data_IF_078046431148
#
_entry.id   IF_078046431148
#
_cell.length_a   1.000
_cell.length_b   1.000
_cell.length_c   1.000
_cell.angle_alpha   90.00
_cell.angle_beta   90.00
_cell.angle_gamma   90.00
#
_symmetry.space_group_name_H-M   'P 1'
#
loop_
_entity.id
_entity.type
_entity.pdbx_description
1 polymer ?
#
# COMPACT_ATOMS: atom_id res chain seq x y z
N UNK A 1 -11.87 4.26 -17.33
CA UNK A 1 -13.18 3.30 -16.81
C UNK A 1 -13.05 3.81 -15.58
N UNK A 2 -13.98 4.35 -15.23
CA UNK A 2 -13.82 4.79 -13.63
C UNK A 2 -14.31 3.53 -12.50
N UNK A 3 -14.28 2.39 -12.61
CA UNK A 3 -14.57 1.49 -11.87
C UNK A 3 -13.77 0.52 -11.39
N UNK A 4 -12.41 1.04 -11.32
CA UNK A 4 -11.21 0.53 -11.42
C UNK A 4 -10.91 0.07 -10.03
N UNK A 5 -10.68 1.59 -9.20
CA UNK A 5 -10.71 2.39 -7.98
C UNK A 5 -11.53 1.62 -6.39
N UNK A 6 -12.05 0.33 -6.87
CA UNK A 6 -12.76 0.07 -5.44
C UNK A 6 -12.15 -1.89 -5.39
N UNK A 7 -11.87 -1.72 -6.36
CA UNK A 7 -11.03 -3.11 -6.76
C UNK A 7 -10.24 -3.70 -5.25
N UNK A 8 -9.71 -2.59 -4.85
CA UNK A 8 -8.49 -3.17 -4.08
C UNK A 8 -8.71 -2.96 -2.34
N UNK A 9 -9.85 -1.73 -2.55
CA UNK A 9 -10.42 -1.22 -0.94
C UNK A 9 -11.00 -2.53 -0.73
N UNK A 10 -12.12 -3.54 -1.41
CA UNK A 10 -12.62 -4.95 -0.93
C UNK A 10 -12.42 -6.00 -1.41
N UNK A 11 -10.95 -6.07 -2.07
CA UNK A 11 -10.03 -7.01 -2.32
C UNK A 11 -9.85 -8.05 -1.28
N UNK A 12 -10.41 -9.60 -1.43
CA UNK A 12 -10.31 -10.31 -0.60
C UNK A 12 -8.72 -10.95 -0.65
N UNK A 13 -7.74 -10.83 0.06
CA UNK A 13 -6.54 -11.55 -0.38
C UNK A 13 -6.53 -13.08 -0.15
N UNK A 14 -5.78 -13.57 -1.39
CA UNK A 14 -6.10 -14.99 -1.17
C UNK A 14 -4.61 -15.43 0.08
N UNK A 15 -4.74 -16.76 0.09
CA UNK A 15 -3.65 -17.09 1.36
C UNK A 15 -2.17 -16.99 0.50
N UNK A 16 -0.93 -16.86 0.97
CA UNK A 16 -0.08 -17.13 0.58
C UNK A 16 0.40 -18.10 -0.15
N UNK A 17 1.18 -17.95 -1.64
CA UNK A 17 0.90 -19.79 -1.96
C UNK A 17 2.27 -19.97 -1.61
N UNK A 18 2.52 -21.14 -1.15
CA UNK A 18 4.12 -21.78 -0.06
C UNK A 18 5.05 -22.61 -1.19
N UNK A 19 4.70 -22.78 -2.66
CA UNK A 19 5.28 -23.31 -3.49
C UNK A 19 5.89 -22.24 -4.26
N UNK A 20 5.70 -21.27 -4.36
CA UNK A 20 6.57 -20.48 -5.24
C UNK A 20 7.61 -20.27 -5.08
N UNK A 21 8.35 -19.84 -6.24
CA UNK A 21 9.83 -19.25 -6.13
C UNK A 21 10.08 -17.85 -5.84
N UNK A 22 11.21 -18.01 -4.59
CA UNK A 22 11.41 -16.49 -3.83
C UNK A 22 11.13 -15.31 -3.82
N UNK A 23 11.20 -14.79 -5.66
CA UNK A 23 11.21 -13.86 -5.90
C UNK A 23 9.60 -13.79 -6.41
N UNK A 24 9.22 -14.23 -6.53
CA UNK A 24 7.17 -14.55 -6.76
C UNK A 24 6.76 -14.56 -5.53
N UNK A 25 7.00 -15.02 -4.40
CA UNK A 25 6.70 -14.99 -3.22
C UNK A 25 6.91 -13.30 -2.41
N UNK A 26 8.08 -12.92 -2.82
CA UNK A 26 8.38 -11.56 -2.83
C UNK A 26 7.02 -10.49 -3.07
N UNK A 27 7.00 -10.75 -4.39
CA UNK A 27 5.92 -9.81 -5.21
C UNK A 27 4.79 -9.79 -4.96
N UNK A 28 4.13 -11.43 -4.67
CA UNK A 28 3.18 -11.43 -3.80
C UNK A 28 2.91 -10.86 -2.36
N UNK A 29 3.83 -10.92 -1.72
CA UNK A 29 3.79 -11.07 -0.47
C UNK A 29 3.66 -8.80 -0.23
N UNK A 30 4.44 -8.10 -1.19
CA UNK A 30 4.29 -6.98 -1.40
C UNK A 30 3.18 -6.24 -1.59
N UNK A 31 2.97 -7.36 -3.15
CA UNK A 31 1.10 -6.70 -3.60
C UNK A 31 0.10 -6.96 -2.43
N UNK A 32 0.34 -7.45 -1.60
CA UNK A 32 -0.66 -7.93 -0.56
C UNK A 32 -0.03 -6.50 0.58
N UNK A 33 0.65 -6.65 0.73
CA UNK A 33 1.38 -5.04 2.01
C UNK A 33 0.40 -4.18 0.93
N UNK A 34 0.62 -4.15 0.37
CA UNK A 34 0.16 -2.60 -0.73
C UNK A 34 -1.26 -2.85 -0.66
N UNK A 35 -1.74 -3.76 -1.11
CA UNK A 35 -3.33 -3.64 -0.72
C UNK A 35 -4.07 -3.46 0.50
N UNK A 36 -2.90 -4.10 1.66
CA UNK A 36 -3.49 -3.82 3.05
C UNK A 36 -3.39 -2.36 3.56
N UNK A 37 -2.34 -1.94 2.79
CA UNK A 37 -1.90 -0.67 3.43
C UNK A 37 -3.18 0.43 2.24
N UNK A 38 -3.80 0.21 1.36
CA UNK A 38 -4.62 1.07 1.00
C UNK A 38 -6.06 0.77 1.70
N UNK A 39 -6.15 -0.17 2.06
CA UNK A 39 -7.55 -0.62 2.94
C UNK A 39 -7.52 0.36 3.96
N UNK A 40 -6.08 0.22 4.84
CA UNK A 40 -5.93 1.25 5.79
C UNK A 40 -6.08 2.34 5.77
N UNK A 41 -5.66 3.38 4.49
CA UNK A 41 -5.91 4.49 4.63
C UNK A 41 -7.27 4.75 4.34
N UNK A 42 -8.00 4.12 3.60
CA UNK A 42 -9.24 4.06 3.04
C UNK A 42 -10.06 4.21 4.12
N UNK A 43 -9.76 3.22 5.25
CA UNK A 43 -10.51 3.17 6.42
C UNK A 43 -10.67 4.67 7.09
N UNK A 44 -8.96 4.78 7.21
CA UNK A 44 -9.09 6.09 8.23
C UNK A 44 -9.26 7.04 7.59
N UNK A 45 -9.46 7.55 6.23
CA UNK A 45 -9.77 8.41 5.21
C UNK A 45 -11.55 8.40 5.33
N UNK A 46 -12.16 7.25 5.57
CA UNK A 46 -13.39 6.93 5.91
C UNK A 46 -14.18 7.27 7.32
N UNK A 47 -13.29 7.22 8.31
CA UNK A 47 -13.59 7.58 9.47
C UNK A 47 -13.44 8.94 9.80
N UNK A 48 -12.55 10.03 9.07
CA UNK A 48 -12.44 10.90 9.09
C UNK A 48 -13.40 11.72 8.38
N UNK A 49 -13.92 11.32 7.68
CA UNK A 49 -14.95 11.44 6.35
C UNK A 49 -16.41 11.43 7.50
N UNK A 50 -16.70 10.52 7.83
CA UNK A 50 -17.95 10.32 8.69
C UNK A 50 -17.86 11.15 10.06
N UNK A 51 -16.73 11.68 11.14
CA UNK A 51 -16.60 12.19 11.59
C UNK A 51 -16.76 13.98 11.27
N UNK A 52 -16.14 14.43 10.20
CA UNK A 52 -16.67 15.88 9.65
C UNK A 52 -18.18 15.44 9.38
N UNK A 53 -19.03 14.52 9.27
CA UNK A 53 -20.30 14.24 8.80
C UNK A 53 -21.08 14.46 9.79
N UNK A 54 -20.72 14.30 11.57
CA UNK A 54 -21.49 13.79 12.26
C UNK A 54 -21.94 12.86 13.09
N UNK A 55 -21.35 11.27 11.57
CA UNK A 55 -21.93 10.28 12.06
C UNK A 55 -21.28 9.28 12.80
N UNK A 56 -20.11 9.77 14.00
CA UNK A 56 -19.74 9.69 14.61
C UNK A 56 -18.47 10.46 15.06
N UNK A 57 -18.28 10.37 16.62
CA UNK A 57 -17.47 11.02 17.45
C UNK A 57 -16.01 10.53 17.27
N UNK A 58 -14.89 11.84 16.40
CA UNK A 58 -13.58 11.85 16.85
C UNK A 58 -12.95 11.00 17.72
N UNK A 59 -12.11 10.07 17.07
CA UNK A 59 -11.25 9.40 17.84
C UNK A 59 -9.79 10.50 17.59
N UNK A 60 -9.05 10.49 19.33
CA UNK A 60 -7.52 11.39 19.07
C UNK A 60 -6.58 11.28 17.69
N UNK A 61 -6.60 9.44 17.29
CA UNK A 61 -6.33 9.27 16.23
C UNK A 61 -7.08 9.62 15.23
N UNK A 62 -8.18 9.51 14.82
CA UNK A 62 -8.92 10.74 13.53
C UNK A 62 -8.39 11.91 13.81
N UNK A 63 -8.32 12.91 14.89
CA UNK A 63 -7.84 13.95 14.95
C UNK A 63 -6.35 14.20 14.45
N UNK A 64 -5.53 13.53 14.87
CA UNK A 64 -4.23 13.44 14.77
C UNK A 64 -3.76 13.41 12.83
N UNK A 65 -4.32 12.18 12.53
CA UNK A 65 -5.16 12.45 10.78
C UNK A 65 -5.48 13.21 10.55
N UNK A 66 -6.56 14.43 10.59
CA UNK A 66 -7.21 15.44 9.86
C UNK A 66 -5.58 16.18 9.70
N UNK A 67 -5.21 16.96 11.01
CA UNK A 67 -4.42 17.77 11.64
C UNK A 67 -3.26 17.33 10.22
N UNK A 68 -2.62 16.11 10.32
CA UNK A 68 -1.37 16.09 9.39
C UNK A 68 -1.96 16.61 7.82
N UNK A 69 -3.45 16.05 7.50
CA UNK A 69 -3.57 16.41 5.95
C UNK A 69 -3.85 17.55 5.68
N UNK A 70 -4.77 18.26 6.96
CA UNK A 70 -5.20 20.06 6.79
C UNK A 70 -3.16 20.22 6.25
N UNK A 71 -2.30 19.85 6.74
CA UNK A 71 -1.41 20.72 6.98
C UNK A 71 -0.26 20.03 5.20
N UNK A 72 -1.08 19.13 4.41
CA UNK A 72 -0.78 18.54 3.87
C UNK A 72 0.67 17.39 3.76
N UNK A 73 0.78 17.16 4.85
CA UNK A 73 1.78 16.52 5.25
C UNK A 73 1.13 14.73 5.44
N UNK A 74 1.90 14.18 4.95
CA UNK A 74 1.84 12.28 5.12
C UNK A 74 1.48 12.17 6.63
N UNK A 75 0.53 11.24 7.23
CA UNK A 75 0.17 11.21 8.90
C UNK A 75 1.45 10.32 9.01
N UNK A 76 1.94 10.68 10.52
CA UNK A 76 2.76 9.47 11.20
C UNK A 76 2.59 8.11 10.85
N UNK A 77 0.85 8.16 11.19
CA UNK A 77 0.26 6.50 11.27
C UNK A 77 0.57 5.94 9.50
N UNK A 78 0.88 6.40 8.64
CA UNK A 78 0.89 6.13 7.43
C UNK A 78 2.94 5.87 6.72
N UNK A 79 3.39 6.69 7.83
CA UNK A 79 4.99 6.87 7.33
C UNK A 79 5.59 5.91 8.32
N UNK A 80 4.59 5.14 9.65
CA UNK A 80 5.32 4.41 10.34
C UNK A 80 5.06 2.78 9.46
N UNK A 81 3.95 2.59 8.45
CA UNK A 81 3.82 1.41 7.78
C UNK A 81 4.92 1.13 7.30
N UNK A 82 4.56 2.52 6.15
CA UNK A 82 5.85 2.81 4.87
C UNK A 82 6.16 3.94 4.90
N UNK A 83 7.64 3.82 4.57
CA UNK A 83 8.67 5.76 4.51
C UNK A 83 8.34 5.65 2.88
N UNK A 84 7.55 6.69 3.00
CA UNK A 84 7.35 7.52 1.52
C UNK A 84 7.57 8.94 1.88
N UNK A 85 6.79 9.56 0.51
CA UNK A 85 7.05 11.36 0.13
C UNK A 85 6.22 11.81 1.69
N UNK A 86 6.98 13.36 2.28
CA UNK A 86 6.53 13.93 2.93
C UNK A 86 5.16 14.32 2.77
N UNK A 87 4.70 14.68 1.43
CA UNK A 87 3.33 15.41 0.98
C UNK A 87 2.16 13.88 1.22
N UNK A 88 1.04 14.46 1.49
CA UNK A 88 0.06 13.23 1.74
C UNK A 88 -0.62 13.18 0.20
N UNK A 89 -0.60 13.94 -0.57
CA UNK A 89 -1.13 13.72 -1.94
C UNK A 89 0.02 12.71 -2.85
N UNK A 90 1.04 13.24 -2.52
CA UNK A 90 2.16 12.08 -3.16
C UNK A 90 2.57 11.13 -2.60
N UNK A 91 2.60 10.51 -1.38
CA UNK A 91 2.18 9.79 -0.50
C UNK A 91 1.18 8.11 -1.54
N UNK A 92 0.04 8.97 -1.26
CA UNK A 92 -1.53 8.38 -1.95
C UNK A 92 -1.49 8.17 -3.14
N UNK A 93 -0.73 9.05 -3.90
CA UNK A 93 0.12 8.11 -5.14
C UNK A 93 0.45 7.31 -5.43
N UNK A 94 1.85 7.44 -4.86
CA UNK A 94 3.16 6.69 -4.69
C UNK A 94 2.46 5.32 -4.35
N UNK A 95 1.42 4.90 -3.50
CA UNK A 95 1.04 3.95 -3.19
C UNK A 95 0.69 3.22 -3.66
N UNK A 96 -0.81 4.22 -4.59
CA UNK A 96 -1.38 3.42 -5.81
C UNK A 96 -0.40 3.12 -6.33
N UNK A 97 0.10 3.72 -7.60
CA UNK A 97 1.20 3.34 -8.31
C UNK A 97 1.66 1.96 -8.36
N UNK A 98 2.80 1.66 -6.68
CA UNK A 98 2.99 0.72 -6.80
C UNK A 98 2.19 -0.74 -6.34
N UNK A 99 1.09 -0.30 -5.93
CA UNK A 99 0.09 -1.82 -5.99
C UNK A 99 -0.20 -1.98 -7.02
N UNK A 100 -0.37 -0.93 -8.11
CA UNK A 100 -0.75 -1.26 -9.75
C UNK A 100 0.27 -1.78 -10.17
N UNK A 101 1.67 -1.34 -9.93
CA UNK A 101 2.38 -2.18 -10.81
C UNK A 101 2.75 -3.56 -10.22
N UNK A 102 2.45 -3.82 -8.98
CA UNK A 102 2.91 -5.08 -8.49
C UNK A 102 1.80 -6.07 -8.69
N UNK A 103 0.33 -5.39 -8.90
CA UNK A 103 -0.74 -6.49 -9.86
C UNK A 103 -0.01 -6.85 -11.03
N UNK A 104 -0.05 -6.25 -11.71
CA UNK A 104 0.78 -6.49 -12.98
C UNK A 104 2.27 -7.75 -12.49
N UNK A 105 3.08 -7.51 -11.94
CA UNK A 105 4.50 -8.12 -11.80
C UNK A 105 3.95 -9.12 -11.14
N UNK A 106 3.05 -9.59 -10.28
CA UNK A 106 3.03 -10.69 -9.46
C UNK A 106 2.82 -11.84 -10.72
N UNK A 107 1.70 -11.67 -11.72
CA UNK A 107 1.48 -11.98 -12.43
C UNK A 107 2.06 -12.33 -13.51
N UNK A 108 2.37 -11.23 -14.27
CA UNK A 108 3.78 -11.18 -15.32
C UNK A 108 4.59 -10.99 -15.35
N UNK A 109 5.54 -12.00 -14.01
CA UNK A 109 7.05 -11.65 -13.73
C UNK A 109 7.87 -11.75 -14.91
N UNK A 110 8.59 -11.21 -14.90
CA UNK A 110 9.54 -10.78 -16.48
C UNK A 110 11.01 -10.55 -15.78
N UNK A 111 12.24 -10.85 -16.38
CA UNK A 111 13.53 -10.50 -16.04
C UNK A 111 14.06 -8.80 -15.35
N UNK A 112 12.72 -8.18 -16.17
CA UNK A 112 13.63 -6.66 -15.56
C UNK A 112 12.33 -5.89 -14.71
N UNK A 113 12.59 -5.50 -13.82
CA UNK A 113 11.43 -4.86 -12.98
C UNK A 113 11.93 -3.67 -12.33
N UNK A 114 11.24 -2.38 -12.38
CA UNK A 114 11.65 -1.06 -12.25
C UNK A 114 11.65 -1.42 -10.38
N UNK A 115 12.56 -1.10 -9.91
CA UNK A 115 12.99 -1.18 -8.15
C UNK A 115 11.95 0.46 -7.47
N UNK A 116 11.20 0.92 -8.58
CA UNK A 116 10.87 2.22 -7.68
C UNK A 116 9.26 1.50 -7.88
N UNK A 117 8.79 0.71 -8.14
CA UNK A 117 7.64 -0.14 -8.29
C UNK A 117 7.31 -1.29 -6.75
N UNK A 118 8.28 -1.16 -5.96
CA UNK A 118 8.36 -2.13 -4.51
C UNK A 118 8.05 -1.09 -3.50
N UNK A 119 7.60 -1.84 -2.36
CA UNK A 119 7.70 -0.94 -1.11
C UNK A 119 8.94 -1.38 -0.46
N UNK A 120 9.71 -2.50 -0.30
CA UNK A 120 10.42 -2.86 0.18
C UNK A 120 11.85 -3.45 -0.50
N UNK A 121 12.46 -2.41 -1.52
CA UNK A 121 13.40 -3.01 -2.23
C UNK A 121 14.66 -3.40 -2.22
N UNK A 122 15.17 -3.56 -0.73
CA UNK A 122 16.40 -4.34 0.08
C UNK A 122 15.89 -6.05 -0.12
N UNK A 123 14.32 -5.77 0.50
CA UNK A 123 14.35 -7.54 0.78
C UNK A 123 14.31 -8.22 -0.89
N UNK A 124 13.67 -7.36 -1.48
CA UNK A 124 13.78 -8.01 -3.41
C UNK A 124 15.18 -8.09 -3.26
N UNK A 125 16.24 -7.47 -3.11
CA UNK A 125 17.75 -8.60 -3.06
C UNK A 125 18.04 -9.61 -2.91
N UNK A 126 17.48 -9.64 -1.48
CA UNK A 126 17.76 -11.09 -0.22
C UNK A 126 17.24 -11.82 -1.08
N UNK A 127 15.69 -11.92 -1.47
CA UNK A 127 15.51 -13.24 -2.46
C UNK A 127 15.56 -13.18 -3.64
N UNK A 128 16.52 -12.53 -4.40
CA UNK A 128 17.15 -12.81 -5.22
C UNK A 128 18.11 -13.69 -4.95
N UNK A 129 19.08 -13.41 -4.13
CA UNK A 129 20.09 -13.62 -3.38
C UNK A 129 19.69 -15.25 -2.93
N UNK A 130 18.56 -15.70 -2.44
CA UNK A 130 18.38 -16.64 -1.89
C UNK A 130 18.00 -17.69 -3.04
N UNK A 131 17.16 -17.03 -4.46
CA UNK A 131 17.15 -18.10 -5.87
C UNK A 131 18.05 -18.57 -6.17
N UNK A 132 19.40 -17.55 -6.27
CA UNK A 132 20.41 -17.97 -7.03
C UNK A 132 21.00 -18.98 -6.13
N UNK A 133 21.03 -19.24 -4.97
CA UNK A 133 21.60 -20.20 -4.09
C UNK A 133 21.26 -21.50 -4.70
#
# INVERSE_FOLDING_TARGET
KLNQNTSYIKMKLPEPQSDLPPVLMFLQQEFHFGVILVQTIHQALSAVTRAIKGAVSPSHSTLLLVNSLVLGKSPEAWTKTWVGPSSSLQYLQGVMARVHALSDLKDNFTSTIDLASLFHPDIFFSSLRHQAS
#
